data_IF_110127762035
#
_entry.id   IF_110127762035
#
_cell.length_a   1.000
_cell.length_b   1.000
_cell.length_c   1.000
_cell.angle_alpha   90.00
_cell.angle_beta   90.00
_cell.angle_gamma   90.00
#
_symmetry.space_group_name_H-M   'P 1'
#
loop_
_entity.id
_entity.type
_entity.pdbx_description
1 polymer ?
#
# COMPACT_ATOMS: atom_id res chain seq x y z
N UNK A 1 7.12 -4.96 28.21
CA UNK A 1 7.67 -3.84 27.56
C UNK A 1 6.78 -3.54 26.69
N UNK A 2 5.21 -3.09 26.04
CA UNK A 2 4.56 -3.17 25.01
C UNK A 2 5.19 -2.14 23.71
N UNK A 3 6.39 -3.59 22.90
CA UNK A 3 6.89 -2.50 21.56
C UNK A 3 5.66 -2.17 20.94
N UNK A 4 5.62 -0.91 20.85
CA UNK A 4 4.46 -0.09 20.05
C UNK A 4 5.33 -0.35 18.57
N UNK A 5 4.57 -1.63 18.04
CA UNK A 5 4.62 -1.75 16.64
C UNK A 5 4.00 -0.60 15.60
N UNK A 6 4.94 0.80 15.53
CA UNK A 6 4.45 1.50 14.37
C UNK A 6 3.56 0.57 13.34
N UNK A 7 2.36 0.36 13.67
CA UNK A 7 1.13 -0.73 12.65
C UNK A 7 1.08 0.32 11.42
N UNK A 8 1.37 1.51 11.27
CA UNK A 8 1.20 1.88 10.07
C UNK A 8 2.87 2.65 9.66
N UNK A 9 3.40 2.19 8.11
CA UNK A 9 4.49 3.09 7.77
C UNK A 9 4.10 4.26 6.97
N UNK A 10 4.42 5.12 7.32
CA UNK A 10 3.87 6.65 6.54
C UNK A 10 5.47 6.93 5.97
N UNK A 11 5.48 6.88 4.43
CA UNK A 11 6.45 6.44 3.92
C UNK A 11 7.10 8.62 2.98
N UNK A 12 7.87 9.18 3.18
CA UNK A 12 8.07 10.20 2.72
C UNK A 12 9.37 10.13 1.71
N UNK A 13 10.00 10.88 1.64
CA UNK A 13 11.55 11.11 0.65
C UNK A 13 12.98 10.61 0.77
N UNK A 14 12.93 9.87 2.06
CA UNK A 14 14.33 9.50 2.28
C UNK A 14 13.70 7.74 2.60
N UNK A 15 12.89 6.85 2.61
CA UNK A 15 12.90 5.66 2.91
C UNK A 15 11.89 4.80 1.82
N UNK A 16 12.43 4.05 1.08
CA UNK A 16 11.78 2.92 0.23
C UNK A 16 10.55 2.32 0.74
N UNK A 17 9.36 2.61 0.65
CA UNK A 17 8.14 1.66 0.68
C UNK A 17 8.67 -0.10 1.14
N UNK A 18 9.61 -0.20 0.19
CA UNK A 18 9.98 -1.59 0.16
C UNK A 18 10.67 -2.05 1.34
N UNK A 19 11.19 -1.28 1.63
CA UNK A 19 12.32 -1.31 2.76
C UNK A 19 11.59 -1.05 4.02
N UNK A 20 10.83 -0.26 4.31
CA UNK A 20 9.86 0.28 5.02
C UNK A 20 8.67 -0.43 5.78
N UNK A 21 8.05 -1.13 4.60
CA UNK A 21 6.94 -1.60 4.73
C UNK A 21 6.62 -3.12 4.13
N UNK A 22 7.56 -3.68 3.31
CA UNK A 22 7.23 -4.55 2.86
C UNK A 22 8.55 -5.67 2.88
N UNK A 23 8.97 -6.26 4.03
CA UNK A 23 9.80 -7.78 4.55
C UNK A 23 9.63 -8.10 2.95
N UNK A 24 10.88 -9.00 2.41
CA UNK A 24 10.94 -9.83 1.63
C UNK A 24 10.76 -11.30 2.16
N UNK A 25 9.81 -12.00 1.50
CA UNK A 25 9.27 -13.17 2.09
C UNK A 25 8.91 -14.18 1.01
N UNK A 26 10.00 -15.09 0.99
CA UNK A 26 10.20 -15.84 -0.27
C UNK A 26 9.30 -17.27 0.12
N UNK A 27 8.92 -17.41 0.94
CA UNK A 27 7.88 -18.62 1.42
C UNK A 27 6.68 -18.47 1.16
N UNK A 28 5.68 -18.31 0.25
CA UNK A 28 4.81 -18.57 -0.02
C UNK A 28 3.73 -19.39 0.71
N UNK A 29 3.82 -19.86 2.07
CA UNK A 29 3.29 -20.28 3.35
C UNK A 29 3.08 -19.19 4.74
N UNK A 30 3.76 -18.69 4.30
CA UNK A 30 4.25 -17.44 5.25
C UNK A 30 4.20 -15.91 4.28
N UNK A 31 3.39 -15.71 3.41
CA UNK A 31 3.23 -14.69 2.60
C UNK A 31 2.67 -13.36 3.77
N UNK A 32 3.63 -12.61 3.86
CA UNK A 32 3.30 -11.18 4.10
C UNK A 32 2.95 -10.58 2.94
N UNK A 33 1.72 -9.56 2.95
CA UNK A 33 1.02 -8.43 2.40
C UNK A 33 1.35 -7.56 3.18
N UNK A 34 1.92 -5.91 2.13
CA UNK A 34 1.64 -4.74 2.37
C UNK A 34 0.60 -3.96 1.68
N UNK A 35 -0.45 -3.61 2.70
CA UNK A 35 -1.25 -2.66 2.27
C UNK A 35 -1.23 -1.15 1.75
N UNK A 36 -0.47 -0.78 0.98
CA UNK A 36 -0.22 0.73 0.59
C UNK A 36 -1.45 1.47 -0.81
N UNK A 37 -1.51 2.35 0.74
CA UNK A 37 -2.48 3.18 -0.37
C UNK A 37 -1.79 4.59 -0.31
N UNK A 38 -1.89 5.13 -1.59
CA UNK A 38 -1.85 6.29 -2.34
C UNK A 38 -2.50 7.04 -2.27
N UNK A 39 -1.92 8.57 -2.15
CA UNK A 39 -2.73 9.71 -2.46
C UNK A 39 -2.14 10.96 -1.10
N UNK A 40 -2.93 12.16 -1.21
CA UNK A 40 -2.64 13.06 -0.54
C UNK A 40 -3.37 12.85 0.82
N UNK A 41 -2.20 13.34 1.87
CA UNK A 41 -2.08 13.93 2.85
C UNK A 41 -4.02 14.30 3.40
N UNK A 42 -4.34 13.66 3.99
CA UNK A 42 -5.30 13.57 5.28
C UNK A 42 -6.84 12.80 5.24
N UNK A 43 -6.78 12.08 3.76
CA UNK A 43 -7.98 11.31 3.03
C UNK A 43 -8.22 10.26 3.84
N UNK A 44 -7.25 9.70 3.83
CA UNK A 44 -7.06 7.67 3.96
C UNK A 44 -6.39 7.38 5.07
N UNK A 45 -5.63 8.72 5.71
CA UNK A 45 -4.68 8.16 6.73
C UNK A 45 -4.79 7.71 8.12
N UNK A 46 -5.75 7.91 8.54
CA UNK A 46 -6.49 8.12 10.07
C UNK A 46 -6.95 6.48 9.97
N UNK A 47 -7.90 6.11 8.74
CA UNK A 47 -8.45 5.07 8.90
C UNK A 47 -7.29 4.06 8.22
N UNK A 48 -6.86 4.24 8.17
CA UNK A 48 -5.66 3.23 7.62
C UNK A 48 -4.82 2.86 9.07
N UNK A 49 -4.40 4.25 9.62
CA UNK A 49 -3.98 3.99 11.09
C UNK A 49 -4.93 2.95 12.02
N UNK A 50 -5.94 2.96 12.13
CA UNK A 50 -7.36 2.44 12.26
C UNK A 50 -7.14 0.83 12.04
N UNK A 51 -7.21 0.21 10.54
CA UNK A 51 -6.86 -0.55 10.22
C UNK A 51 -5.96 -1.77 10.34
N UNK A 52 -4.64 -0.45 10.75
CA UNK A 52 -3.13 -1.06 10.92
C UNK A 52 -2.89 -1.56 12.58
N UNK A 53 -3.34 -1.16 13.29
CA UNK A 53 -3.53 -1.46 14.82
C UNK A 53 -4.66 -2.71 14.87
N UNK A 54 -5.71 -3.11 14.37
CA UNK A 54 -6.25 -4.31 13.83
C UNK A 54 -5.57 -5.71 12.88
N UNK A 55 -4.51 -5.11 12.17
CA UNK A 55 -3.75 -6.23 11.43
C UNK A 55 -3.33 -7.28 12.02
N UNK A 56 -3.40 -8.59 11.30
CA UNK A 56 -2.84 -9.76 11.08
C UNK A 56 -1.53 -9.02 11.19
N UNK A 57 -0.60 -10.05 11.95
CA UNK A 57 0.67 -9.81 11.49
C UNK A 57 1.35 -9.96 10.61
N UNK A 58 1.04 -10.79 9.91
CA UNK A 58 1.30 -11.16 8.07
C UNK A 58 1.02 -10.26 7.38
N UNK A 59 0.44 -8.79 8.25
CA UNK A 59 -0.37 -7.47 6.80
C UNK A 59 0.07 -6.77 7.85
N UNK A 60 1.37 -5.93 6.71
CA UNK A 60 1.37 -4.64 7.13
C UNK A 60 0.77 -2.96 6.27
N UNK A 61 0.34 -2.17 7.10
CA UNK A 61 -0.42 -1.35 6.25
C UNK A 61 0.49 0.24 6.02
N UNK A 62 0.87 0.59 4.80
CA UNK A 62 1.77 1.44 4.56
C UNK A 62 0.96 2.45 3.75
N UNK A 63 1.49 4.02 4.05
CA UNK A 63 0.73 5.43 3.32
C UNK A 63 1.58 5.98 2.40
N UNK A 64 1.64 6.44 1.24
CA UNK A 64 2.89 6.71 0.37
C UNK A 64 1.88 7.94 -0.38
N UNK A 65 2.77 9.23 -0.31
CA UNK A 65 2.55 10.06 -0.83
C UNK A 65 3.31 9.99 -2.28
N UNK A 66 1.82 10.14 -3.08
CA UNK A 66 2.56 9.54 -4.57
C UNK A 66 3.61 10.91 -4.90
N UNK A 67 3.82 12.19 -4.53
CA UNK A 67 4.63 13.21 -4.90
C UNK A 67 6.28 12.32 -4.29
N UNK A 68 6.19 11.82 -2.99
CA UNK A 68 7.21 11.81 -2.28
C UNK A 68 8.10 10.34 -2.66
N UNK A 69 7.41 9.55 -3.47
CA UNK A 69 7.95 7.94 -4.39
C UNK A 69 7.76 7.95 -5.37
N UNK A 70 8.23 8.86 -6.96
CA UNK A 70 7.63 9.03 -8.07
C UNK A 70 7.82 7.49 -8.60
N UNK A 71 9.26 6.98 -8.54
CA UNK A 71 10.01 5.92 -9.21
C UNK A 71 9.01 4.64 -8.91
N UNK A 72 8.44 4.68 -7.92
CA UNK A 72 7.93 3.84 -7.05
C UNK A 72 6.02 3.61 -7.73
N UNK A 73 5.62 4.88 -8.19
CA UNK A 73 4.13 5.12 -8.30
C UNK A 73 4.63 4.85 -9.56
N UNK A 74 5.42 5.27 -10.73
CA UNK A 74 5.85 4.25 -12.16
C UNK A 74 6.06 3.49 -12.18
N UNK A 75 6.44 2.25 -11.66
CA UNK A 75 6.99 0.99 -11.68
C UNK A 75 5.54 0.25 -11.66
N UNK A 76 4.63 0.62 -10.38
CA UNK A 76 3.42 0.25 -10.49
C UNK A 76 2.56 0.68 -11.29
N UNK A 77 2.47 1.93 -12.11
CA UNK A 77 1.65 2.21 -13.36
C UNK A 77 2.56 1.67 -14.84
N UNK A 78 3.25 1.57 -15.04
CA UNK A 78 4.28 1.09 -15.83
C UNK A 78 3.85 -0.12 -16.03
N UNK A 79 3.96 -1.13 -15.14
CA UNK A 79 3.36 -2.87 -14.62
C UNK A 79 2.34 -2.97 -14.66
N UNK A 80 1.04 -1.76 -14.71
CA UNK A 80 -0.42 -2.19 -14.69
C UNK A 80 -0.65 -1.93 -15.96
N UNK A 81 -0.22 -1.10 -16.42
CA UNK A 81 -1.02 -0.28 -17.82
C UNK A 81 -2.16 0.88 -17.78
N UNK A 82 -1.51 1.72 -15.89
CA UNK A 82 -3.01 2.48 -15.33
C UNK A 82 -2.06 3.84 -15.41
N UNK A 83 -2.56 5.01 -16.12
CA UNK A 83 -2.18 5.73 -15.83
C UNK A 83 -1.51 7.01 -14.22
N UNK A 84 -0.56 7.60 -14.13
CA UNK A 84 -0.06 7.66 -12.92
C UNK A 84 -1.15 9.09 -12.32
N UNK A 85 -1.85 9.78 -12.97
CA UNK A 85 -3.22 10.50 -12.94
C UNK A 85 -4.29 10.01 -12.27
N UNK A 86 -4.14 9.05 -12.26
CA UNK A 86 -5.44 7.96 -11.87
C UNK A 86 -5.07 7.45 -10.77
N UNK A 87 -3.98 7.25 -10.24
CA UNK A 87 -3.50 6.74 -9.07
C UNK A 87 -3.74 7.50 -7.46
N UNK A 88 -4.04 8.23 -7.80
CA UNK A 88 -4.83 9.18 -6.39
C UNK A 88 -5.84 8.24 -5.65
N UNK A 89 -5.87 7.97 -4.45
CA UNK A 89 -6.78 7.74 -3.73
C UNK A 89 -6.92 5.88 -3.85
N UNK A 90 -6.06 5.63 -4.86
CA UNK A 90 -5.84 3.84 -4.43
C UNK A 90 -4.99 3.16 -3.36
N UNK A 91 -6.02 1.71 -3.77
CA UNK A 91 -4.76 0.92 -3.14
C UNK A 91 -4.65 -0.05 -3.80
N UNK A 92 -3.05 -0.36 -3.06
CA UNK A 92 -2.41 -1.97 -3.86
C UNK A 92 -1.88 -2.15 -2.83
N UNK A 93 -2.41 -3.76 -2.84
CA UNK A 93 -1.47 -4.64 -2.24
C UNK A 93 -0.45 -5.46 -2.47
N UNK A 94 1.03 -5.29 -2.22
CA UNK A 94 2.14 -5.89 -2.37
C UNK A 94 2.62 -6.83 -1.72
N UNK A 95 3.02 -8.18 -2.81
CA UNK A 95 4.39 -8.85 -2.35
C UNK A 95 5.79 -9.10 -2.37
N UNK A 96 6.12 -9.38 -1.64
CA UNK A 96 7.56 -9.26 -2.08
C UNK A 96 8.14 -10.29 -1.74
N UNK A 97 8.79 -11.13 -2.96
CA UNK A 97 9.18 -12.29 -3.52
C UNK A 97 10.90 -12.07 -3.37
N UNK A 98 11.10 -11.78 -4.12
CA UNK A 98 12.59 -10.87 -4.05
C UNK A 98 13.14 -9.42 -4.00
N UNK A 99 14.18 -9.01 -3.47
CA UNK A 99 14.41 -7.58 -3.40
C UNK A 99 13.47 -6.59 -4.13
N UNK A 100 13.87 -6.65 -5.64
CA UNK A 100 13.42 -5.98 -6.72
C UNK A 100 12.86 -6.13 -7.35
N UNK A 101 11.69 -7.30 -6.99
CA UNK A 101 10.59 -8.05 -7.75
C UNK A 101 9.39 -7.87 -7.10
N UNK A 102 8.39 -7.44 -7.19
CA UNK A 102 7.64 -7.09 -6.62
C UNK A 102 6.26 -7.97 -6.91
N UNK A 103 4.92 -8.60 -7.19
CA UNK A 103 3.89 -8.84 -7.13
C UNK A 103 3.02 -7.91 -6.18
N UNK A 104 1.69 -7.30 -7.42
CA UNK A 104 0.75 -6.70 -6.79
C UNK A 104 -0.38 -6.63 -7.20
N UNK A 105 -1.30 -6.34 -6.41
CA UNK A 105 -2.94 -6.39 -6.80
C UNK A 105 -3.77 -4.70 -6.73
N UNK A 106 -3.74 -4.34 -7.88
CA UNK A 106 -4.83 -3.06 -7.03
C UNK A 106 -6.28 -3.60 -6.73
N UNK A 107 -6.80 -2.70 -5.64
CA UNK A 107 -8.02 -2.51 -5.20
C UNK A 107 -8.97 -1.81 -6.72
N UNK A 108 -9.88 -2.67 -6.96
CA UNK A 108 -11.25 -2.02 -7.61
C UNK A 108 -11.68 -0.57 -7.34
N UNK A 109 -11.91 -0.83 -6.06
CA UNK A 109 -12.32 0.68 -5.14
C UNK A 109 -11.26 1.31 -4.47
N UNK A 110 -11.92 2.84 -5.32
CA UNK A 110 -10.92 4.18 -4.77
C UNK A 110 -11.06 4.33 -3.39
N UNK A 111 -10.12 4.69 -2.52
CA UNK A 111 -10.62 5.57 -1.23
C UNK A 111 -11.75 5.99 -1.27
N UNK A 112 -12.59 6.71 -0.66
CA UNK A 112 -13.53 7.72 -0.94
C UNK A 112 -12.69 9.22 -0.22
N UNK A 113 -13.43 9.91 -0.44
CA UNK A 113 -12.89 11.40 -0.12
C UNK A 113 -13.85 11.72 0.51
N UNK A 114 -13.68 12.41 1.45
CA UNK A 114 -14.97 13.67 2.38
C UNK A 114 -14.66 14.77 1.67
N UNK A 115 -16.23 15.14 0.92
CA UNK A 115 -16.63 16.56 0.27
C UNK A 115 -16.99 17.12 1.38
N UNK A 116 -17.02 18.40 1.56
CA UNK A 116 -17.18 19.18 2.81
C UNK A 116 -18.85 19.44 2.81
N UNK A 117 -19.89 19.06 2.34
CA UNK A 117 -20.84 18.81 2.19
C UNK A 117 -21.96 18.11 3.27
N UNK A 118 -22.23 18.32 4.53
CA UNK A 118 -22.61 17.97 5.42
C UNK A 118 -23.36 16.69 5.23
N UNK A 119 -24.48 17.10 4.49
CA UNK A 119 -25.36 15.54 4.17
C UNK A 119 -24.71 14.00 3.13
N UNK A 120 -23.48 14.23 3.12
CA UNK A 120 -23.31 12.61 2.46
C UNK A 120 -22.37 11.98 4.23
N UNK A 121 -22.64 12.48 5.09
CA UNK A 121 -21.48 11.38 5.95
C UNK A 121 -22.04 10.53 6.12
N UNK A 122 -23.33 10.18 6.08
CA UNK A 122 -23.52 8.29 6.00
C UNK A 122 -23.10 7.81 4.70
N UNK A 123 -23.16 8.71 3.49
CA UNK A 123 -22.97 7.56 1.97
C UNK A 123 -21.24 7.56 2.00
N UNK A 124 -20.70 8.46 2.10
CA UNK A 124 -18.64 8.32 3.03
C UNK A 124 -18.64 7.30 3.56
N UNK A 125 -19.84 7.01 4.80
CA UNK A 125 -19.15 5.80 5.59
C UNK A 125 -19.36 4.93 4.97
N UNK A 126 -20.82 4.67 4.21
CA UNK A 126 -21.29 3.83 4.04
C UNK A 126 -20.08 3.08 2.77
N UNK A 127 -19.60 3.99 1.70
CA UNK A 127 -18.33 3.85 0.77
C UNK A 127 -17.36 2.78 1.60
N UNK A 128 -16.98 3.92 2.64
CA UNK A 128 -15.55 3.46 3.51
C UNK A 128 -16.18 2.13 3.63
N UNK A 129 -17.08 1.64 4.61
CA UNK A 129 -17.63 0.67 5.29
C UNK A 129 -17.45 -0.81 3.56
N UNK A 130 -18.02 -0.25 2.41
CA UNK A 130 -17.88 -1.18 1.16
C UNK A 130 -16.30 -1.29 1.08
N UNK A 131 -15.51 -0.46 0.80
CA UNK A 131 -13.89 -0.01 0.43
C UNK A 131 -13.54 -1.57 1.63
N UNK A 132 -13.38 -1.03 3.15
CA UNK A 132 -12.94 -1.59 3.84
C UNK A 132 -13.12 -3.62 3.60
N UNK A 133 -14.30 -3.39 3.38
CA UNK A 133 -14.69 -5.13 3.06
C UNK A 133 -14.43 -5.39 1.73
N UNK A 134 -14.21 -4.46 0.90
CA UNK A 134 -13.22 -5.18 -0.57
C UNK A 134 -11.84 -5.41 -0.38
N UNK A 135 -11.25 -4.59 0.50
CA UNK A 135 -10.00 -5.07 0.90
C UNK A 135 -9.67 -5.90 1.89
N UNK A 136 -10.69 -6.30 2.82
CA UNK A 136 -10.23 -7.43 3.53
C UNK A 136 -11.04 -8.84 2.54
N UNK A 137 -11.63 -8.82 1.93
CA UNK A 137 -11.83 -9.49 1.04
C UNK A 137 -10.44 -10.18 -0.06
N UNK A 138 -10.01 -9.38 -0.37
CA UNK A 138 -8.58 -9.02 -1.52
C UNK A 138 -7.51 -9.61 -0.35
N UNK A 139 -7.14 -9.33 0.66
CA UNK A 139 -5.94 -9.31 1.43
C UNK A 139 -6.68 -11.10 2.17
N UNK A 140 -7.78 -11.77 2.24
CA UNK A 140 -7.65 -12.87 2.93
C UNK A 140 -7.92 -14.05 1.41
N UNK A 141 -7.95 -13.67 0.19
CA UNK A 141 -7.67 -14.08 -1.22
C UNK A 141 -6.35 -14.39 -1.34
N UNK A 142 -6.09 -13.44 -0.67
CA UNK A 142 -4.30 -12.87 -1.57
C UNK A 142 -3.55 -13.67 -0.23
N UNK A 143 -3.18 -14.27 0.84
CA UNK A 143 -2.95 -14.64 1.93
C UNK A 143 -3.21 -15.99 1.79
N UNK A 144 -4.01 -17.15 0.54
CA UNK A 144 -3.90 -17.75 0.10
C UNK A 144 -2.58 -18.28 -0.42
N UNK A 145 -1.60 -19.33 -0.17
CA UNK A 145 -0.28 -20.25 -0.73
C UNK A 145 -0.51 -20.02 -1.96
N UNK A 146 -1.85 -21.02 -2.55
CA UNK A 146 -2.04 -20.80 -3.86
C UNK A 146 -2.21 -19.75 -4.84
N UNK A 147 -2.24 -18.64 -3.80
CA UNK A 147 -3.04 -17.78 -4.66
C UNK A 147 -2.15 -16.54 -5.49
N UNK A 148 -2.31 -16.24 -6.68
CA UNK A 148 -1.64 -15.60 -7.81
C UNK A 148 -1.95 -14.34 -7.58
N UNK A 149 -1.23 -12.98 -7.76
CA UNK A 149 -1.33 -11.71 -7.82
C UNK A 149 -1.29 -11.47 -9.30
N UNK A 150 -2.39 -10.20 -9.75
CA UNK A 150 -2.11 -10.41 -10.97
C UNK A 150 -1.75 -9.12 -11.99
N UNK A 151 -0.49 -8.65 -11.37
CA UNK A 151 0.52 -8.08 -11.68
C UNK A 151 2.01 -8.11 -11.00
N UNK A 152 3.19 -7.92 -11.52
CA UNK A 152 4.36 -8.29 -11.57
C UNK A 152 4.98 -6.75 -12.17
N UNK A 153 6.01 -6.50 -11.25
CA UNK A 153 6.81 -5.19 -11.71
C UNK A 153 8.22 -5.46 -10.90
N UNK A 154 9.45 -4.80 -11.61
CA UNK A 154 10.26 -4.84 -11.13
C UNK A 154 10.71 -2.97 -10.64
N UNK A 155 11.09 -3.11 -9.03
CA UNK A 155 11.09 -1.57 -8.81
C UNK A 155 12.84 -1.39 -8.45
N UNK A 156 13.21 -0.79 -9.39
CA UNK A 156 15.29 -0.51 -9.61
C UNK A 156 14.55 0.28 -8.10
N UNK A 157 15.48 0.25 -7.07
CA UNK A 157 16.35 0.39 -6.00
C UNK A 157 17.16 1.27 -6.38
N UNK A 158 16.98 2.76 -6.96
CA UNK A 158 18.08 3.50 -6.83
C UNK A 158 18.89 3.78 -5.29
N UNK A 159 20.22 2.80 -5.17
CA UNK A 159 20.54 2.81 -4.14
C UNK A 159 21.13 4.33 -4.10
N UNK A 160 20.83 5.02 -2.74
CA UNK A 160 20.79 6.31 -2.37
C UNK A 160 22.89 6.66 -2.68
N UNK A 161 22.83 7.05 -3.42
CA UNK A 161 24.05 7.58 -4.12
C UNK A 161 24.84 7.77 -2.93
N UNK A 162 26.03 7.41 -2.51
CA UNK A 162 26.94 7.39 -1.53
C UNK A 162 27.43 8.74 -1.59
N UNK A 163 26.85 9.59 -0.78
CA UNK A 163 27.54 10.96 -0.39
C UNK A 163 28.99 11.05 -1.18
N UNK A 164 29.61 12.00 -2.20
CA UNK A 164 30.47 12.29 -2.32
C UNK A 164 31.01 12.72 -1.58
N UNK A 165 31.92 12.50 -0.72
CA UNK A 165 33.03 13.32 0.26
C UNK A 165 33.57 13.88 -0.57
N UNK A 166 33.66 15.32 -0.93
CA UNK A 166 34.67 16.03 -1.34
C UNK A 166 35.71 16.68 -0.13
#
# INVERSE_FOLDING_TARGET
>A
MCEVKPHLAVVDYGLSVLEAACPVEWRAARRRLCCVALGPRGVALEELRALAREAPDRLRYAYVYTHAQPDFVRALANGSGIDISEMEHRIVVIWRREPTRIQYEWLNETWPTCTSDGYESAHYQQRLNDTKRALDNLIKRLLKPTEMMAYETHVQVYDVFPFITY
#
